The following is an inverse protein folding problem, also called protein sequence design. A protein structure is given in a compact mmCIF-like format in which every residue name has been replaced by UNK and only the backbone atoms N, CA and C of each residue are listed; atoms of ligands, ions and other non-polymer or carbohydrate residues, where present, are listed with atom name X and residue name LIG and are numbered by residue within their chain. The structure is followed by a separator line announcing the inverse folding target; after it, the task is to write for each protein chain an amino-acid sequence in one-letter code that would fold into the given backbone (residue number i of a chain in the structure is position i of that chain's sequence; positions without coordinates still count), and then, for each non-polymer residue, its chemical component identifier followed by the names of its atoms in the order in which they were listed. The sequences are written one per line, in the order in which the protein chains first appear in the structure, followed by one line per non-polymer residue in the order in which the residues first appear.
data_IF_201812753826
#
_entry.id   IF_201812753826
#
_cell.length_a   1.000
_cell.length_b   1.000
_cell.length_c   1.000
_cell.angle_alpha   90.00
_cell.angle_beta   90.00
_cell.angle_gamma   90.00
#
_symmetry.space_group_name_H-M   'P 1'
#
loop_
_entity.id
_entity.type
_entity.pdbx_description
1 polymer ?
#
# COMPACT_ATOMS: atom_id res chain seq x y z
N UNK A 1 -60.43 62.12 38.05
CA UNK A 1 -60.01 60.39 38.55
C UNK A 1 -58.88 60.48 37.36
N UNK A 2 -57.52 61.02 37.38
CA UNK A 2 -56.50 60.67 36.94
C UNK A 2 -55.22 60.48 37.39
N UNK A 3 -55.15 60.60 38.93
CA UNK A 3 -54.06 60.47 39.76
C UNK A 3 -54.09 59.30 40.58
N UNK A 4 -55.23 58.52 40.71
CA UNK A 4 -55.03 57.38 41.28
C UNK A 4 -54.21 56.01 40.99
N UNK A 5 -54.30 55.93 39.62
CA UNK A 5 -53.32 55.06 38.82
C UNK A 5 -51.64 55.36 39.02
N UNK A 6 -51.67 56.65 39.02
CA UNK A 6 -50.13 56.90 38.98
C UNK A 6 -49.76 57.00 40.38
N UNK A 7 -50.41 57.05 41.10
CA UNK A 7 -50.05 56.88 42.97
C UNK A 7 -49.84 55.10 43.25
N UNK A 8 -50.07 53.97 42.36
CA UNK A 8 -50.11 52.91 42.55
C UNK A 8 -48.84 52.45 41.82
N UNK A 9 -48.85 52.89 40.85
CA UNK A 9 -47.86 52.91 39.42
C UNK A 9 -46.30 53.37 40.63
N UNK A 10 -46.40 54.19 41.37
CA UNK A 10 -45.02 54.86 41.94
C UNK A 10 -45.07 54.16 43.20
N UNK A 11 -45.93 53.87 44.05
CA UNK A 11 -45.68 52.84 45.32
C UNK A 11 -45.26 50.90 44.56
N UNK A 12 -45.84 50.69 43.30
CA UNK A 12 -45.32 49.06 42.90
C UNK A 12 -43.73 49.35 42.35
N UNK A 13 -42.93 50.68 41.92
CA UNK A 13 -42.07 50.89 41.82
C UNK A 13 -41.25 51.17 42.71
N UNK A 14 -41.06 51.53 43.65
CA UNK A 14 -40.72 51.67 45.10
C UNK A 14 -40.58 50.07 45.57
N UNK A 15 -41.22 49.22 45.54
CA UNK A 15 -41.11 47.95 45.87
C UNK A 15 -40.15 46.81 45.20
N UNK A 16 -40.16 47.37 43.98
CA UNK A 16 -38.92 46.48 43.13
C UNK A 16 -37.54 46.75 43.29
N UNK A 17 -36.91 48.03 44.11
CA UNK A 17 -36.13 48.79 44.71
C UNK A 17 -35.43 47.68 45.48
N UNK A 18 -36.29 47.14 46.87
CA UNK A 18 -35.97 46.74 48.09
C UNK A 18 -35.44 45.03 47.88
N UNK A 19 -35.68 45.04 46.52
CA UNK A 19 -35.06 43.30 46.37
C UNK A 19 -33.74 43.39 45.86
N UNK A 20 -33.27 44.12 45.69
CA UNK A 20 -31.63 44.01 45.24
C UNK A 20 -30.73 44.96 45.97
N UNK A 21 -30.79 44.31 47.26
CA UNK A 21 -29.91 44.91 48.35
C UNK A 21 -28.85 43.30 48.58
N UNK A 22 -27.26 44.20 48.21
CA UNK A 22 -26.32 43.60 48.55
C UNK A 22 -26.09 42.44 49.67
N UNK A 23 -25.88 41.24 48.82
CA UNK A 23 -25.59 40.16 49.83
C UNK A 23 -23.86 41.03 50.47
N UNK A 24 -24.45 41.76 51.27
CA UNK A 24 -22.87 41.84 52.39
C UNK A 24 -22.99 40.16 52.87
N UNK A 25 -21.52 40.09 52.67
CA UNK A 25 -21.06 38.77 53.68
C UNK A 25 -20.71 39.38 54.81
N UNK A 26 -21.87 38.92 55.57
CA UNK A 26 -21.19 39.27 56.90
C UNK A 26 -20.16 39.06 57.51
N UNK A 27 -18.83 39.53 57.43
CA UNK A 27 -17.92 39.37 58.42
C UNK A 27 -17.85 39.30 59.30
N UNK A 28 -18.12 37.81 59.91
CA UNK A 28 -17.90 37.53 60.99
C UNK A 28 -16.69 37.75 61.38
N UNK A 29 -16.63 38.70 62.44
CA UNK A 29 -15.09 39.21 62.74
C UNK A 29 -14.96 38.08 63.91
N UNK A 30 -13.71 37.11 63.92
CA UNK A 30 -14.04 36.47 64.92
C UNK A 30 -12.55 37.08 65.61
N UNK A 31 -13.28 37.24 67.12
CA UNK A 31 -12.29 37.85 68.38
C UNK A 31 -11.77 36.86 68.94
N UNK A 32 -11.32 36.17 68.05
CA UNK A 32 -10.37 34.80 68.88
C UNK A 32 -8.63 35.21 68.49
N UNK A 33 -7.58 34.93 69.56
CA UNK A 33 -6.18 35.27 69.66
C UNK A 33 -5.71 34.64 68.10
N UNK A 34 -5.38 35.66 66.90
CA UNK A 34 -4.67 35.31 65.82
C UNK A 34 -3.34 34.75 65.75
N UNK A 35 -3.13 33.47 65.64
CA UNK A 35 -1.96 33.03 65.13
C UNK A 35 -0.97 32.94 64.04
N UNK A 36 -0.22 33.74 63.75
CA UNK A 36 0.62 34.18 62.85
C UNK A 36 0.88 32.74 61.89
N UNK A 37 0.44 32.68 60.69
CA UNK A 37 0.74 31.80 60.23
C UNK A 37 1.74 32.18 59.09
N UNK A 38 3.03 31.41 58.63
CA UNK A 38 2.89 31.74 57.06
C UNK A 38 2.74 30.96 55.92
N UNK A 39 1.80 31.84 55.35
CA UNK A 39 0.91 31.63 53.88
C UNK A 39 2.40 31.53 52.78
N UNK A 40 2.58 30.57 51.77
CA UNK A 40 3.49 30.73 50.72
C UNK A 40 2.32 30.67 49.34
N UNK A 41 2.07 31.69 48.84
CA UNK A 41 0.97 31.96 47.16
C UNK A 41 1.89 30.83 46.30
N UNK A 42 1.08 29.97 45.56
CA UNK A 42 1.42 28.98 44.82
C UNK A 42 1.63 29.70 43.23
N UNK A 43 2.64 29.44 42.75
CA UNK A 43 2.43 30.09 41.18
C UNK A 43 2.70 29.02 40.54
N UNK A 44 1.85 28.66 39.34
CA UNK A 44 2.06 27.35 38.31
C UNK A 44 3.34 27.23 37.47
N UNK A 45 4.49 26.71 37.80
CA UNK A 45 5.21 26.61 36.94
C UNK A 45 4.84 25.05 35.90
N UNK A 46 4.58 25.03 34.55
CA UNK A 46 4.45 24.61 33.72
C UNK A 46 6.14 23.55 33.79
N UNK A 47 6.09 22.68 35.00
CA UNK A 47 7.14 22.38 34.56
C UNK A 47 6.80 20.80 33.47
N UNK A 48 7.75 21.38 32.28
CA UNK A 48 7.45 20.22 31.32
C UNK A 48 8.32 19.07 31.50
N UNK A 49 7.95 17.93 32.18
CA UNK A 49 8.87 16.71 32.69
C UNK A 49 8.34 16.25 31.56
N UNK A 50 9.21 15.58 30.76
CA UNK A 50 9.34 14.66 29.49
C UNK A 50 9.73 13.55 30.09
N UNK A 51 9.09 12.30 29.94
CA UNK A 51 9.11 11.28 30.25
C UNK A 51 10.15 10.46 29.22
N UNK A 52 11.43 10.38 29.57
CA UNK A 52 12.57 9.59 28.63
C UNK A 52 12.15 7.86 28.49
N UNK A 53 12.48 7.48 27.18
CA UNK A 53 12.09 6.11 27.48
C UNK A 53 13.20 5.55 26.56
N UNK A 54 13.71 4.45 26.96
CA UNK A 54 14.80 3.77 25.83
C UNK A 54 13.70 2.98 24.78
N UNK A 55 13.98 2.86 24.27
CA UNK A 55 13.69 2.14 22.96
C UNK A 55 14.54 1.84 21.67
N UNK A 56 14.49 0.91 20.93
CA UNK A 56 15.36 0.58 19.60
C UNK A 56 14.44 0.49 18.43
N UNK A 57 15.18 1.32 16.76
CA UNK A 57 14.83 1.81 16.39
C UNK A 57 15.36 0.67 14.72
N UNK A 58 13.61 0.31 14.39
CA UNK A 58 14.24 -1.18 12.90
C UNK A 58 13.52 -0.24 12.22
N UNK A 59 14.25 -1.48 10.97
CA UNK A 59 13.73 -0.85 9.36
C UNK A 59 12.45 -1.19 9.51
N UNK A 60 11.82 -0.44 8.82
CA UNK A 60 10.43 -0.56 8.85
C UNK A 60 10.50 -1.94 7.23
N UNK A 61 11.19 -2.03 6.47
CA UNK A 61 11.57 -3.01 5.69
C UNK A 61 12.82 -3.66 5.50
N UNK A 62 13.15 -4.92 6.06
CA UNK A 62 14.40 -5.43 5.97
C UNK A 62 14.20 -6.67 5.01
N UNK A 63 14.94 -7.09 4.30
CA UNK A 63 15.20 -8.10 3.34
C UNK A 63 16.82 -8.77 3.24
N UNK A 64 17.18 -9.87 3.66
CA UNK A 64 18.09 -11.09 3.39
C UNK A 64 17.96 -11.76 1.91
N UNK A 65 19.11 -11.19 1.39
CA UNK A 65 19.10 -11.51 -0.05
C UNK A 65 20.15 -12.75 -0.05
N UNK A 66 19.70 -13.97 -1.41
CA UNK A 66 20.09 -15.02 -1.75
C UNK A 66 19.91 -15.28 -2.73
N UNK A 67 20.50 -16.07 -3.44
CA UNK A 67 20.27 -16.64 -4.54
C UNK A 67 19.28 -17.92 -4.57
N UNK A 68 18.44 -18.01 -5.32
CA UNK A 68 17.43 -19.09 -5.83
C UNK A 68 18.15 -19.97 -6.05
N UNK A 69 19.23 -19.90 -7.11
CA UNK A 69 19.89 -21.30 -7.76
C UNK A 69 21.82 -20.87 -7.38
N UNK A 70 22.25 -22.33 -7.27
CA UNK A 70 23.72 -22.26 -7.73
C UNK A 70 24.31 -21.96 -8.78
N UNK A 71 25.14 -21.04 -8.56
CA UNK A 71 25.99 -20.36 -9.71
C UNK A 71 27.06 -19.84 -9.81
N UNK A 72 28.20 -18.99 -10.40
CA UNK A 72 29.61 -18.67 -10.30
C UNK A 72 28.84 -16.79 -10.26
N UNK A 73 29.55 -16.12 -9.51
CA UNK A 73 29.19 -14.80 -9.27
C UNK A 73 29.79 -14.21 -10.20
N UNK A 74 29.29 -13.88 -11.31
CA UNK A 74 29.80 -12.97 -12.93
C UNK A 74 30.12 -11.58 -12.75
N UNK A 75 28.67 -10.87 -11.82
CA UNK A 75 29.16 -9.36 -11.23
C UNK A 75 28.57 -9.09 -10.00
N UNK A 76 29.18 -8.18 -9.46
CA UNK A 76 28.17 -7.38 -8.86
C UNK A 76 28.46 -5.54 -9.07
N UNK A 77 27.31 -5.24 -9.40
CA UNK A 77 27.62 -3.62 -9.91
C UNK A 77 26.94 -2.62 -9.00
N UNK A 78 26.82 -2.77 -7.55
CA UNK A 78 26.20 -2.24 -7.25
C UNK A 78 27.42 -2.21 -5.63
N UNK A 79 27.78 -1.11 -5.34
CA UNK A 79 28.71 -0.95 -3.87
C UNK A 79 27.60 -0.72 -2.57
N UNK A 80 28.25 -1.15 -1.43
CA UNK A 80 28.05 -1.16 -0.04
C UNK A 80 27.67 0.60 0.50
N UNK A 81 26.13 0.60 0.50
CA UNK A 81 26.14 1.79 0.84
C UNK A 81 25.16 2.08 -0.44
N UNK A 82 24.72 1.85 -1.65
CA UNK A 82 24.56 2.33 -2.73
C UNK A 82 22.47 2.29 -2.01
N UNK A 83 22.02 3.29 -3.01
CA UNK A 83 20.97 3.68 -2.40
C UNK A 83 20.17 2.59 -3.60
N UNK A 84 19.16 1.19 -4.00
CA UNK A 84 18.41 0.59 -4.77
C UNK A 84 17.41 0.90 -4.92
N UNK A 85 17.04 0.76 -6.17
CA UNK A 85 15.82 0.65 -6.54
C UNK A 85 14.86 -0.47 -6.91
N UNK A 86 13.18 -0.78 -6.79
CA UNK A 86 12.97 -1.87 -7.54
C UNK A 86 13.08 -2.13 -8.48
N UNK A 87 13.59 -3.81 -8.70
CA UNK A 87 14.04 -4.09 -10.59
C UNK A 87 15.77 -3.72 -10.66
N UNK A 88 16.92 -3.05 -9.93
CA UNK A 88 17.79 -2.79 -10.12
C UNK A 88 18.46 -4.20 -9.89
N UNK A 89 19.41 -4.61 -10.93
CA UNK A 89 20.09 -6.13 -10.80
C UNK A 89 21.12 -5.56 -9.54
N UNK A 90 21.47 -6.26 -8.62
CA UNK A 90 22.36 -6.55 -7.56
C UNK A 90 23.26 -7.27 -7.77
N UNK A 91 23.58 -8.44 -8.36
CA UNK A 91 24.19 -9.94 -8.94
C UNK A 91 23.66 -10.57 -9.92
N UNK A 92 25.00 -10.28 -10.68
CA UNK A 92 24.62 -11.52 -11.91
C UNK A 92 25.50 -12.81 -11.81
N UNK A 93 24.78 -13.35 -12.17
CA UNK A 93 25.16 -14.85 -12.24
C UNK A 93 25.12 -16.14 -13.44
N UNK A 94 26.59 -16.39 -13.11
CA UNK A 94 26.16 -17.35 -14.37
C UNK A 94 26.29 -18.50 -14.26
N UNK A 95 25.31 -19.26 -15.11
CA UNK A 95 25.04 -20.85 -15.15
C UNK A 95 25.56 -21.63 -16.11
N UNK A 96 26.23 -22.14 -16.47
CA UNK A 96 26.43 -22.93 -17.81
C UNK A 96 25.42 -24.04 -18.09
N UNK A 97 24.85 -24.49 -16.93
CA UNK A 97 23.86 -25.54 -17.04
C UNK A 97 22.49 -24.89 -17.20
N UNK A 98 21.68 -23.81 -17.00
CA UNK A 98 21.35 -22.91 -17.33
C UNK A 98 21.13 -22.14 -18.91
N UNK A 99 21.91 -21.42 -19.36
CA UNK A 99 22.71 -21.63 -20.61
C UNK A 99 22.42 -22.80 -21.55
N UNK A 100 22.97 -24.04 -21.18
CA UNK A 100 23.05 -25.17 -21.97
C UNK A 100 20.98 -25.77 -22.36
N UNK A 101 20.41 -25.37 -21.01
CA UNK A 101 18.87 -25.61 -20.81
C UNK A 101 18.21 -24.56 -21.83
N UNK A 102 18.46 -23.15 -21.91
CA UNK A 102 17.94 -22.34 -22.49
C UNK A 102 18.27 -22.92 -24.04
N UNK A 103 19.49 -22.59 -24.41
CA UNK A 103 19.90 -23.29 -25.96
C UNK A 103 18.98 -24.75 -26.16
N UNK A 104 19.15 -25.59 -25.58
CA UNK A 104 18.30 -26.75 -25.77
C UNK A 104 16.49 -26.52 -26.21
N UNK A 105 16.08 -25.78 -25.14
CA UNK A 105 14.87 -25.47 -25.29
C UNK A 105 14.12 -24.53 -26.01
N UNK A 106 15.04 -23.56 -26.64
CA UNK A 106 15.30 -22.68 -28.06
C UNK A 106 15.32 -23.40 -29.13
N UNK A 107 16.40 -24.45 -28.60
CA UNK A 107 16.27 -25.42 -30.39
C UNK A 107 15.39 -26.13 -30.46
N UNK A 108 14.23 -26.35 -29.15
CA UNK A 108 13.20 -27.29 -29.27
C UNK A 108 11.56 -26.30 -29.91
N UNK A 109 12.01 -25.42 -29.32
CA UNK A 109 11.20 -24.39 -29.72
C UNK A 109 10.92 -24.14 -31.44
N UNK A 110 12.35 -23.60 -31.59
CA UNK A 110 12.44 -23.96 -33.50
C UNK A 110 11.91 -25.31 -34.25
N UNK A 111 12.17 -25.84 -33.69
CA UNK A 111 11.85 -27.31 -34.17
C UNK A 111 10.43 -27.85 -34.23
N UNK A 112 10.04 -27.04 -33.61
CA UNK A 112 8.10 -26.76 -33.61
C UNK A 112 7.97 -26.23 -34.42
N UNK A 113 8.46 -24.86 -34.47
CA UNK A 113 8.04 -23.51 -35.23
C UNK A 113 8.10 -24.12 -36.57
N UNK A 114 9.46 -24.93 -36.79
CA UNK A 114 9.71 -25.37 -38.84
C UNK A 114 8.67 -26.44 -38.50
N UNK A 115 8.34 -27.50 -37.84
CA UNK A 115 6.90 -28.20 -38.01
C UNK A 115 5.99 -27.77 -38.54
N UNK A 116 5.90 -26.99 -37.42
CA UNK A 116 3.98 -25.95 -37.52
C UNK A 116 3.76 -25.54 -39.22
N UNK A 117 5.45 -24.40 -39.69
CA UNK A 117 5.45 -24.33 -40.97
C UNK A 117 4.88 -24.91 -42.41
N UNK A 118 5.61 -25.78 -41.83
CA UNK A 118 5.71 -26.97 -42.67
C UNK A 118 4.12 -27.98 -42.91
N UNK A 119 3.71 -27.94 -42.10
CA UNK A 119 1.69 -28.23 -41.68
C UNK A 119 1.34 -27.14 -42.58
N UNK A 120 1.44 -26.02 -41.72
CA UNK A 120 0.85 -25.00 -42.54
C UNK A 120 0.72 -24.84 -44.42
N UNK A 121 2.09 -24.66 -44.73
CA UNK A 121 2.44 -24.91 -46.05
C UNK A 121 1.57 -25.97 -46.70
N UNK A 122 1.57 -27.35 -46.33
CA UNK A 122 0.82 -28.66 -46.61
C UNK A 122 -0.94 -27.96 -46.50
N UNK A 123 -1.30 -27.66 -45.58
CA UNK A 123 -2.71 -27.45 -45.40
C UNK A 123 -2.92 -26.31 -46.78
N UNK A 124 -2.46 -25.04 -46.78
CA UNK A 124 -1.97 -24.50 -48.04
C UNK A 124 -2.79 -25.21 -49.13
N UNK A 125 -1.44 -26.15 -49.75
CA UNK A 125 -1.32 -26.91 -50.50
C UNK A 125 -2.63 -27.67 -51.02
N UNK A 126 -2.69 -28.65 -49.67
CA UNK A 126 -3.75 -29.28 -49.95
C UNK A 126 -5.11 -29.03 -50.23
N UNK A 127 -5.32 -27.39 -49.66
CA UNK A 127 -6.43 -26.53 -49.83
C UNK A 127 -6.52 -26.32 -51.67
N UNK A 128 -6.03 -26.05 -51.86
CA UNK A 128 -5.67 -25.53 -53.57
C UNK A 128 -5.82 -26.58 -54.25
N UNK A 129 -5.37 -28.16 -54.24
CA UNK A 129 -6.15 -29.30 -54.72
C UNK A 129 -7.44 -29.58 -54.34
N UNK A 130 -7.65 -29.69 -53.34
CA UNK A 130 -9.02 -29.73 -53.11
C UNK A 130 -10.26 -29.15 -53.94
N UNK A 131 -9.64 -27.70 -53.70
CA UNK A 131 -10.61 -26.66 -54.82
C UNK A 131 -10.61 -26.98 -55.99
N UNK A 132 -9.18 -27.79 -56.83
CA UNK A 132 -9.29 -28.17 -57.95
C UNK A 132 -10.00 -29.59 -57.98
N UNK A 133 -10.17 -30.31 -57.25
CA UNK A 133 -11.46 -31.65 -57.09
C UNK A 133 -10.19 -32.64 -57.54
N UNK A 134 -8.85 -32.45 -56.89
CA UNK A 134 -7.71 -33.35 -56.95
C UNK A 134 -7.28 -33.86 -55.66
N UNK A 135 -8.23 -33.57 -54.77
CA UNK A 135 -8.25 -34.28 -53.24
C UNK A 135 -9.20 -34.35 -52.65
N UNK A 136 -9.44 -35.64 -51.99
CA UNK A 136 -10.76 -35.85 -51.60
C UNK A 136 -10.94 -35.11 -49.56
N UNK A 137 -12.10 -34.97 -49.07
CA UNK A 137 -12.69 -34.64 -48.00
C UNK A 137 -11.86 -35.66 -46.98
N UNK A 138 -11.68 -36.86 -46.98
CA UNK A 138 -10.29 -37.31 -45.88
C UNK A 138 -9.46 -36.81 -45.53
N UNK A 139 -8.77 -36.71 -46.69
CA UNK A 139 -7.21 -36.08 -46.83
C UNK A 139 -7.41 -34.87 -46.30
N UNK A 140 -8.54 -33.77 -46.49
CA UNK A 140 -8.40 -32.79 -46.05
C UNK A 140 -8.84 -32.60 -44.73
N UNK A 141 -9.72 -33.06 -44.12
CA UNK A 141 -10.14 -33.29 -42.93
C UNK A 141 -8.79 -34.16 -41.61
N UNK A 142 -7.45 -35.13 -42.21
CA UNK A 142 -6.73 -35.56 -41.65
C UNK A 142 -5.62 -34.37 -41.70
N UNK A 143 -5.34 -33.71 -42.99
CA UNK A 143 -4.06 -32.55 -42.66
C UNK A 143 -4.68 -31.74 -41.55
N UNK A 144 -6.01 -30.94 -41.89
CA UNK A 144 -6.61 -30.07 -40.88
C UNK A 144 -6.07 -30.93 -39.67
N UNK A 145 -5.80 -31.68 -38.71
CA UNK A 145 -5.86 -32.55 -37.84
C UNK A 145 -4.49 -32.76 -37.19
N UNK A 146 -3.50 -32.89 -38.34
CA UNK A 146 -1.74 -32.81 -38.29
C UNK A 146 -1.95 -31.22 -37.90
N UNK A 147 -2.01 -29.88 -38.86
CA UNK A 147 -2.09 -28.56 -38.45
C UNK A 147 -2.23 -28.22 -37.06
N UNK A 148 -3.38 -28.94 -36.74
CA UNK A 148 -4.06 -28.45 -35.43
C UNK A 148 -2.99 -28.87 -34.31
N UNK A 149 -2.72 -30.04 -34.36
CA UNK A 149 -1.34 -31.29 -33.72
C UNK A 149 -0.12 -29.91 -33.65
N UNK A 150 -0.06 -30.02 -34.96
CA UNK A 150 1.41 -29.15 -35.11
C UNK A 150 1.17 -27.93 -34.28
N UNK A 151 0.41 -27.20 -34.20
CA UNK A 151 0.42 -25.91 -33.88
C UNK A 151 0.12 -25.85 -32.15
N UNK A 152 -0.46 -27.16 -31.76
CA UNK A 152 -0.29 -27.48 -30.73
C UNK A 152 0.46 -27.80 -29.56
N UNK A 153 1.87 -28.45 -30.41
CA UNK A 153 2.96 -28.69 -30.34
C UNK A 153 3.95 -27.31 -30.09
N UNK A 154 3.88 -26.71 -31.01
CA UNK A 154 4.01 -25.49 -31.06
C UNK A 154 3.85 -24.81 -29.46
N UNK A 155 2.38 -24.18 -29.66
CA UNK A 155 2.04 -24.06 -27.88
C UNK A 155 2.57 -24.43 -26.99
N UNK A 156 3.08 -25.69 -26.49
CA UNK A 156 3.45 -26.37 -25.81
C UNK A 156 5.05 -26.44 -25.51
N UNK A 157 5.87 -25.61 -26.27
CA UNK A 157 7.30 -25.53 -26.70
C UNK A 157 7.50 -23.82 -26.17
N UNK A 158 6.03 -23.24 -26.20
CA UNK A 158 6.57 -21.53 -25.95
C UNK A 158 5.94 -21.49 -24.14
#
# INVERSE_FOLDING_TARGET
MKYGILKYLSLALLLLVSACGSDEEASRSYTGKTVAVSAITAKSNDQGGGNTYSGSIVAVQSAVLSTRMSGWVEAIPVKEGDRVSKGQVLLRLRNNDLEARLAQTEAGIREAEAHFKNMETNLKRLEALYAQKAATQKEMDDMRTAFVSAESRLTQAR
#
